data_IF_125785792620
#
_entry.id   IF_125785792620
#
_cell.length_a   1.000
_cell.length_b   1.000
_cell.length_c   1.000
_cell.angle_alpha   90.00
_cell.angle_beta   90.00
_cell.angle_gamma   90.00
#
_symmetry.space_group_name_H-M   'P 1'
#
loop_
_entity.id
_entity.type
_entity.pdbx_description
1 polymer ?
#
# COMPACT_ATOMS: atom_id res chain seq x y z
N UNK A 1 -8.18 -1.25 -13.62
CA UNK A 1 -8.47 -2.37 -12.91
C UNK A 1 -9.13 -3.56 -13.17
N UNK A 2 -8.38 -4.88 -12.75
CA UNK A 2 -8.41 -6.43 -13.32
C UNK A 2 -8.94 -6.90 -12.14
N UNK A 3 -10.44 -7.46 -12.41
CA UNK A 3 -11.60 -7.88 -11.54
C UNK A 3 -11.19 -9.58 -11.87
N UNK A 4 -10.67 -10.56 -10.55
CA UNK A 4 -10.81 -11.62 -10.35
C UNK A 4 -11.49 -12.19 -9.36
N UNK A 5 -12.39 -13.16 -9.36
CA UNK A 5 -13.20 -14.29 -7.99
C UNK A 5 -12.27 -15.09 -7.82
N UNK A 6 -12.15 -14.92 -6.49
CA UNK A 6 -11.37 -16.44 -6.09
C UNK A 6 -11.82 -17.08 -4.73
N UNK A 7 -12.15 -18.48 -4.82
CA UNK A 7 -12.87 -18.97 -3.66
C UNK A 7 -11.50 -19.00 -2.97
N UNK A 8 -12.45 -19.47 -1.52
CA UNK A 8 -11.31 -19.39 0.17
C UNK A 8 -10.26 -20.55 -0.32
N UNK A 9 -8.99 -20.15 0.09
CA UNK A 9 -7.68 -21.27 -0.06
C UNK A 9 -6.91 -20.41 -1.71
N UNK A 10 -7.43 -19.60 -2.45
CA UNK A 10 -6.99 -19.06 -3.40
C UNK A 10 -5.63 -18.28 -3.51
N UNK A 11 -5.04 -18.71 -4.21
CA UNK A 11 -3.49 -17.59 -4.08
C UNK A 11 -3.58 -16.40 -5.76
N UNK A 12 -3.26 -15.31 -5.60
CA UNK A 12 -2.78 -14.71 -6.48
C UNK A 12 -1.29 -14.14 -6.69
N UNK A 13 -0.82 -14.15 -7.52
CA UNK A 13 0.64 -13.85 -7.74
C UNK A 13 0.65 -12.53 -8.51
N UNK A 14 0.81 -11.79 -7.84
CA UNK A 14 1.26 -10.42 -8.49
C UNK A 14 3.33 -10.08 -8.76
N UNK A 15 3.62 -9.75 -9.82
CA UNK A 15 5.25 -9.79 -9.97
C UNK A 15 5.66 -10.79 -9.03
N UNK A 16 5.25 -11.76 -9.23
CA UNK A 16 6.19 -13.29 -8.81
C UNK A 16 6.89 -13.10 -7.81
N UNK A 17 6.77 -11.86 -6.30
CA UNK A 17 6.96 -11.38 -5.29
C UNK A 17 5.87 -11.20 -4.19
N UNK A 18 4.74 -10.86 -5.10
CA UNK A 18 3.60 -10.73 -3.96
C UNK A 18 2.94 -12.42 -4.05
N UNK A 19 2.24 -12.72 -3.12
CA UNK A 19 1.31 -13.43 -3.13
C UNK A 19 0.25 -12.96 -2.40
N UNK A 20 -1.14 -13.13 -3.00
CA UNK A 20 -2.24 -12.80 -2.13
C UNK A 20 -3.12 -13.91 -1.72
N UNK A 21 -3.23 -14.04 -0.83
CA UNK A 21 -4.20 -15.61 -0.55
C UNK A 21 -5.79 -15.29 0.34
N UNK A 22 -6.69 -15.70 -0.38
CA UNK A 22 -8.16 -15.70 0.61
C UNK A 22 -8.01 -16.89 1.43
N UNK A 23 -7.60 -16.15 2.56
CA UNK A 23 -8.17 -16.97 4.05
C UNK A 23 -9.39 -17.58 4.44
N UNK A 24 -10.50 -16.66 4.49
CA UNK A 24 -11.77 -16.57 5.03
C UNK A 24 -12.55 -15.81 4.21
N UNK A 25 -13.81 -16.16 3.80
CA UNK A 25 -14.90 -15.27 3.46
C UNK A 25 -15.95 -15.67 4.51
N UNK A 26 -16.36 -14.58 4.76
CA UNK A 26 -17.70 -14.19 5.68
C UNK A 26 -18.41 -13.26 5.33
N UNK A 27 -19.67 -13.94 4.82
CA UNK A 27 -20.42 -12.46 3.72
C UNK A 27 -19.91 -11.64 3.11
N UNK A 28 -19.80 -10.45 3.71
CA UNK A 28 -19.00 -9.33 2.77
C UNK A 28 -17.72 -9.15 3.30
N UNK A 29 -17.49 -9.37 4.18
CA UNK A 29 -15.80 -9.48 4.62
C UNK A 29 -15.37 -10.93 4.81
N UNK A 30 -14.08 -10.38 3.99
CA UNK A 30 -13.34 -11.13 3.43
C UNK A 30 -11.19 -10.79 4.34
N UNK A 31 -10.96 -12.18 4.38
CA UNK A 31 -9.15 -12.21 4.89
C UNK A 31 -8.72 -12.37 4.05
N UNK A 32 -8.04 -11.77 3.88
CA UNK A 32 -7.11 -11.61 2.96
C UNK A 32 -5.48 -11.93 3.98
N UNK A 33 -4.65 -12.75 2.94
CA UNK A 33 -3.24 -12.94 3.32
C UNK A 33 -2.42 -12.39 2.33
N UNK A 34 -1.86 -11.25 3.14
CA UNK A 34 -0.62 -10.91 1.51
C UNK A 34 1.01 -11.26 2.02
N UNK A 35 1.29 -11.92 1.24
CA UNK A 35 2.87 -12.31 1.49
C UNK A 35 3.71 -11.77 0.98
N UNK A 36 4.26 -10.99 1.12
CA UNK A 36 5.91 -10.17 0.45
C UNK A 36 6.95 -10.13 0.57
N UNK A 37 8.26 -9.81 0.26
CA UNK A 37 9.39 -9.82 0.18
C UNK A 37 9.62 -8.55 1.22
N UNK A 38 10.65 -8.07 1.44
CA UNK A 38 11.06 -6.99 2.98
C UNK A 38 11.00 -5.86 2.03
N UNK A 39 11.31 -5.93 0.75
CA UNK A 39 11.59 -4.58 -0.05
C UNK A 39 10.04 -3.86 -0.75
N UNK A 40 9.08 -5.09 -0.30
CA UNK A 40 7.70 -4.38 -0.91
C UNK A 40 6.95 -3.80 0.39
N UNK A 41 6.89 -2.65 1.31
CA UNK A 41 6.07 -2.26 2.26
C UNK A 41 4.47 -2.55 1.98
N UNK A 42 4.07 -3.27 2.67
CA UNK A 42 2.65 -3.57 2.75
C UNK A 42 2.00 -2.38 3.39
N UNK A 43 0.95 -1.16 2.80
CA UNK A 43 0.18 -0.64 3.94
C UNK A 43 -1.30 -0.79 3.67
N UNK A 44 -1.69 -0.68 4.72
CA UNK A 44 -3.23 -0.37 4.55
C UNK A 44 -3.79 1.42 3.82
N UNK A 45 -4.45 0.90 2.76
CA UNK A 45 -4.74 2.13 1.85
C UNK A 45 -5.09 3.36 2.49
N UNK A 46 -5.60 3.53 3.39
CA UNK A 46 -6.46 4.90 4.72
C UNK A 46 -4.55 5.13 5.04
N UNK A 47 -3.58 4.83 5.41
CA UNK A 47 -2.48 4.59 5.68
C UNK A 47 -1.61 5.54 5.02
N UNK A 48 -1.55 4.88 4.19
CA UNK A 48 -0.73 4.76 2.78
C UNK A 48 -1.26 6.84 2.12
N UNK A 49 -2.50 6.75 1.62
CA UNK A 49 -3.05 8.02 2.20
C UNK A 49 -2.66 9.25 2.47
N UNK A 50 -2.66 9.26 4.02
CA UNK A 50 -2.26 9.95 5.48
C UNK A 50 -0.89 10.06 5.26
N UNK A 51 0.08 9.15 4.51
CA UNK A 51 1.44 9.08 4.57
C UNK A 51 1.96 10.29 3.41
N UNK A 52 1.25 9.88 1.98
CA UNK A 52 1.39 10.79 0.77
C UNK A 52 0.91 12.10 0.81
N UNK A 53 -0.03 12.54 1.77
CA UNK A 53 -0.42 13.56 1.93
C UNK A 53 0.19 14.63 3.09
N UNK A 54 0.57 13.85 3.99
CA UNK A 54 1.58 14.30 5.16
C UNK A 54 3.08 14.56 3.95
N UNK A 55 3.84 13.53 3.58
CA UNK A 55 4.79 13.97 2.14
C UNK A 55 4.67 15.25 1.47
N UNK A 56 3.80 15.24 1.10
CA UNK A 56 3.18 16.71 -0.02
C UNK A 56 3.40 17.95 0.69
N UNK A 57 2.54 17.80 2.19
CA UNK A 57 2.14 19.09 2.54
C UNK A 57 4.15 19.53 3.46
N UNK A 58 4.40 18.33 3.66
CA UNK A 58 6.07 18.54 3.96
C UNK A 58 6.93 19.09 2.89
N UNK A 59 7.06 19.13 1.66
CA UNK A 59 7.21 19.37 0.20
C UNK A 59 7.01 20.78 0.11
N UNK A 60 5.64 20.66 0.56
CA UNK A 60 5.46 22.66 -0.07
C UNK A 60 5.92 23.26 1.57
N UNK A 61 6.39 24.50 0.60
CA UNK A 61 6.93 25.61 0.57
C UNK A 61 7.91 26.39 1.93
N UNK A 62 8.26 25.58 3.23
CA UNK A 62 9.06 26.15 3.84
C UNK A 62 10.61 26.19 4.41
N UNK A 63 11.36 25.40 3.34
CA UNK A 63 12.31 24.73 3.45
C UNK A 63 13.50 25.19 2.45
N UNK A 64 12.85 25.45 1.28
CA UNK A 64 13.54 25.85 -0.63
C UNK A 64 13.55 27.09 0.14
N UNK A 65 12.89 28.40 0.52
CA UNK A 65 13.23 29.77 0.88
C UNK A 65 14.61 29.65 1.88
N UNK A 66 13.85 29.03 3.09
CA UNK A 66 14.96 28.85 3.79
C UNK A 66 16.56 28.43 3.48
N UNK A 67 16.84 27.90 2.69
CA UNK A 67 18.06 27.14 2.36
C UNK A 67 18.33 28.14 1.47
N UNK A 68 17.76 28.94 0.61
CA UNK A 68 18.28 30.02 -0.14
C UNK A 68 18.90 31.08 0.37
N UNK A 69 18.51 31.61 2.00
CA UNK A 69 18.93 32.43 2.51
C UNK A 69 19.89 32.10 2.94
N UNK A 70 20.65 30.88 3.17
CA UNK A 70 21.78 30.66 3.86
C UNK A 70 22.79 30.35 2.94
N UNK A 71 22.52 30.95 1.80
CA UNK A 71 24.33 30.36 0.40
C UNK A 71 23.62 31.69 0.01
#
# INVERSE_FOLDING_TARGET
MLALSRKKNEALVIDNKIEVTILEIKGDQVKVGISAPKEVPIYRKEVYLQIQEANKQALETESLEALKKIF
#
